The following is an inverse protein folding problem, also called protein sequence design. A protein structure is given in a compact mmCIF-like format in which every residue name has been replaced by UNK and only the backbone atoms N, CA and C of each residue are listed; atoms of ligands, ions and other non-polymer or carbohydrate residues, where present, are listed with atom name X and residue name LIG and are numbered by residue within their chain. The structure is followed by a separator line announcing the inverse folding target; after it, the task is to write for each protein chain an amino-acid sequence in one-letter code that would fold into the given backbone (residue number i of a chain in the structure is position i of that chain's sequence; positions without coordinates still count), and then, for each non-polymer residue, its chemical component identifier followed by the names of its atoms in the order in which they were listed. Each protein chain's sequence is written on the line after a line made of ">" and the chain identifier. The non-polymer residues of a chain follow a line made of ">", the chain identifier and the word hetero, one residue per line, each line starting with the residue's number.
data_IF_389295809498
#
_entry.id   IF_389295809498
#
_cell.length_a   1.000
_cell.length_b   1.000
_cell.length_c   1.000
_cell.angle_alpha   90.00
_cell.angle_beta   90.00
_cell.angle_gamma   90.00
#
_symmetry.space_group_name_H-M   'P 1'
#
loop_
_entity.id
_entity.type
_entity.pdbx_description
1 polymer ?
#
# COMPACT_ATOMS: atom_id res chain seq x y z
N UNK A 1 -36.67 -7.05 9.26
CA UNK A 1 -35.81 -6.26 9.42
C UNK A 1 -34.88 -6.86 9.16
N UNK A 2 -34.31 -6.50 7.90
CA UNK A 2 -33.14 -7.78 7.18
C UNK A 2 -32.01 -7.23 7.98
N UNK A 3 -31.04 -8.28 8.91
CA UNK A 3 -30.19 -8.20 9.21
C UNK A 3 -29.35 -8.17 8.38
N UNK A 4 -27.77 -7.16 7.76
CA UNK A 4 -27.04 -7.21 7.32
C UNK A 4 -25.79 -8.15 7.79
N UNK A 5 -25.21 -9.44 7.35
CA UNK A 5 -24.16 -10.06 7.77
C UNK A 5 -23.24 -9.52 6.73
N UNK A 6 -21.70 -9.72 7.73
CA UNK A 6 -20.54 -9.76 6.69
C UNK A 6 -20.30 -10.95 5.49
N UNK A 7 -19.97 -10.78 4.21
CA UNK A 7 -19.65 -11.94 3.83
C UNK A 7 -18.32 -12.34 4.40
N UNK A 8 -17.88 -13.12 5.46
CA UNK A 8 -16.66 -13.06 5.75
C UNK A 8 -15.22 -13.23 4.74
N UNK A 9 -15.74 -14.36 3.90
CA UNK A 9 -14.50 -15.12 2.72
C UNK A 9 -14.77 -13.55 2.20
N UNK A 10 -15.39 -13.25 1.99
CA UNK A 10 -15.11 -12.07 0.63
C UNK A 10 -14.45 -10.95 1.25
N UNK A 11 -14.80 -10.85 2.38
CA UNK A 11 -13.53 -9.50 3.54
C UNK A 11 -12.25 -10.15 3.73
N UNK A 12 -12.36 -11.22 3.85
CA UNK A 12 -11.15 -11.56 4.31
C UNK A 12 -10.24 -11.36 2.74
N UNK A 13 -10.90 -12.01 1.37
CA UNK A 13 -10.22 -11.65 -0.03
C UNK A 13 -10.06 -10.22 -0.20
N UNK A 14 -10.66 -9.73 -0.04
CA UNK A 14 -10.75 -7.37 -0.13
C UNK A 14 -9.52 -7.25 0.85
N UNK A 15 -9.21 -7.64 2.39
CA UNK A 15 -7.94 -7.50 2.94
C UNK A 15 -6.64 -8.33 2.40
N UNK A 16 -6.97 -9.31 1.65
CA UNK A 16 -5.60 -9.78 1.20
C UNK A 16 -5.28 -8.80 0.03
N UNK A 17 -6.03 -9.01 -0.92
CA UNK A 17 -5.94 -7.84 -2.27
C UNK A 17 -5.20 -6.60 -1.26
N UNK A 18 -5.79 -5.79 -0.50
CA UNK A 18 -4.84 -4.69 -0.23
C UNK A 18 -3.29 -4.80 0.01
N UNK A 19 -3.31 -6.01 1.10
CA UNK A 19 -1.95 -6.51 1.55
C UNK A 19 -0.94 -6.75 -0.21
N UNK A 20 -1.63 -7.67 -0.87
CA UNK A 20 -0.99 -7.54 -2.63
C UNK A 20 -0.45 -6.10 -3.37
N UNK A 21 -1.22 -5.19 -3.07
CA UNK A 21 -1.21 -4.12 -3.43
C UNK A 21 -0.40 -2.95 -2.83
N UNK A 22 -0.25 -3.04 -1.55
CA UNK A 22 0.44 -2.74 -0.96
C UNK A 22 2.13 -3.03 -1.27
N UNK A 23 2.42 -4.55 -1.43
CA UNK A 23 3.28 -5.15 -1.69
C UNK A 23 3.93 -4.69 -3.07
N UNK A 24 3.16 -4.46 -4.54
CA UNK A 24 3.43 -4.16 -5.27
C UNK A 24 4.03 -2.65 -5.50
N UNK A 25 3.36 -1.94 -4.62
CA UNK A 25 3.55 -0.27 -4.51
C UNK A 25 5.23 -0.09 -3.48
N UNK A 26 5.18 -1.23 -2.33
CA UNK A 26 6.56 -1.08 -1.45
C UNK A 26 7.76 -1.31 -2.76
N UNK A 27 7.43 -2.63 -3.51
CA UNK A 27 8.37 -2.99 -4.90
C UNK A 27 8.61 -1.73 -5.56
N UNK A 28 7.69 -1.24 -6.22
CA UNK A 28 7.87 0.16 -7.16
C UNK A 28 8.99 0.96 -6.48
N UNK A 29 8.32 1.37 -5.34
CA UNK A 29 9.43 2.75 -4.71
C UNK A 29 10.96 2.29 -4.44
N UNK A 30 11.12 1.12 -4.07
CA UNK A 30 12.38 0.28 -4.41
C UNK A 30 12.89 0.27 -5.51
N UNK A 31 12.53 0.05 -6.90
CA UNK A 31 12.48 0.17 -8.55
C UNK A 31 13.46 1.33 -8.37
N UNK A 32 11.99 2.61 -7.55
CA UNK A 32 12.31 3.97 -7.87
C UNK A 32 13.31 4.15 -7.45
N UNK A 33 13.51 4.47 -6.34
CA UNK A 33 15.01 4.92 -5.43
C UNK A 33 16.37 4.08 -6.38
N UNK A 34 16.34 2.72 -6.52
CA UNK A 34 17.39 2.11 -6.96
C UNK A 34 18.06 3.10 -8.72
N UNK A 35 16.58 2.87 -8.77
CA UNK A 35 16.95 3.80 -10.36
C UNK A 35 17.27 5.82 -10.34
N UNK A 36 17.13 6.15 -9.36
CA UNK A 36 17.89 7.10 -8.85
C UNK A 36 18.85 6.94 -8.54
N UNK A 37 19.71 6.21 -7.35
CA UNK A 37 20.84 5.87 -7.03
C UNK A 37 21.48 5.94 -8.73
N UNK A 38 21.35 4.90 -9.24
CA UNK A 38 22.18 4.73 -10.76
C UNK A 38 22.02 5.75 -11.72
N UNK A 39 21.20 6.46 -12.14
CA UNK A 39 20.97 8.36 -12.40
C UNK A 39 22.19 9.13 -11.85
N UNK A 40 21.70 9.21 -10.53
CA UNK A 40 22.76 10.18 -9.62
C UNK A 40 24.39 9.28 -10.07
N UNK A 41 24.88 8.36 -9.97
CA UNK A 41 25.87 7.54 -10.17
C UNK A 41 26.74 7.95 -11.76
N UNK A 42 25.83 8.29 -12.65
CA UNK A 42 25.82 7.36 -14.31
C UNK A 42 25.98 9.36 -14.36
N UNK A 43 26.38 10.49 -13.96
CA UNK A 43 26.34 11.46 -14.14
C UNK A 43 28.07 12.29 -15.24
N UNK A 44 28.17 11.45 -15.88
CA UNK A 44 28.73 12.09 -17.18
C UNK A 44 28.27 11.76 -18.60
N UNK A 45 27.21 11.40 -18.73
CA UNK A 45 26.41 11.49 -20.27
C UNK A 45 25.02 11.83 -20.30
N UNK A 46 24.38 12.94 -20.10
CA UNK A 46 23.34 13.48 -20.07
C UNK A 46 23.01 14.19 -18.88
N UNK A 47 23.64 14.74 -18.29
CA UNK A 47 23.75 16.04 -16.95
C UNK A 47 22.18 16.46 -16.85
N UNK A 48 21.74 16.92 -17.76
CA UNK A 48 20.17 17.36 -17.72
C UNK A 48 18.88 16.21 -17.59
N UNK A 49 18.97 15.37 -18.45
CA UNK A 49 17.76 14.75 -18.58
C UNK A 49 17.78 13.97 -17.40
N UNK A 50 19.11 13.13 -17.33
CA UNK A 50 18.79 12.09 -16.23
C UNK A 50 18.49 12.76 -14.53
N UNK A 51 19.39 14.19 -14.31
CA UNK A 51 18.63 15.11 -12.97
C UNK A 51 17.47 15.31 -13.58
N UNK A 52 16.76 15.77 -14.44
CA UNK A 52 15.16 15.91 -14.52
C UNK A 52 14.24 14.52 -14.32
N UNK A 53 14.74 13.14 -14.66
CA UNK A 53 14.03 11.69 -14.73
C UNK A 53 14.67 11.39 -12.70
N UNK A 54 15.79 12.05 -12.37
CA UNK A 54 15.98 11.80 -10.55
C UNK A 54 14.81 12.83 -10.03
N UNK A 55 14.55 13.52 -9.95
CA UNK A 55 13.90 14.91 -9.10
C UNK A 55 11.97 14.59 -9.35
N UNK A 56 12.20 14.15 -10.61
CA UNK A 56 10.41 13.93 -10.95
C UNK A 56 10.36 12.22 -10.42
N UNK A 57 11.15 11.44 -9.54
CA UNK A 57 11.15 10.08 -9.45
C UNK A 57 11.21 10.59 -8.17
N UNK A 58 12.01 11.41 -7.29
CA UNK A 58 12.09 11.87 -5.59
C UNK A 58 10.96 12.40 -5.50
N UNK A 59 9.90 13.41 -6.25
CA UNK A 59 8.81 14.24 -6.29
C UNK A 59 7.84 13.01 -5.83
N UNK A 60 7.79 11.94 -6.69
CA UNK A 60 6.36 10.54 -6.78
C UNK A 60 6.44 9.79 -5.95
N UNK A 61 7.76 8.98 -5.45
CA UNK A 61 7.91 7.93 -4.42
C UNK A 61 7.87 8.64 -3.27
N UNK A 62 7.52 9.25 -2.49
CA UNK A 62 7.06 9.44 -1.43
C UNK A 62 5.38 8.77 -1.34
N UNK A 63 4.65 9.53 -2.75
CA UNK A 63 3.12 9.20 -2.68
C UNK A 63 2.93 7.67 -2.84
N UNK A 64 4.03 7.10 -3.46
CA UNK A 64 3.83 5.58 -3.56
C UNK A 64 3.92 5.02 -2.47
N UNK A 65 5.53 5.29 -1.36
CA UNK A 65 5.21 4.56 -0.09
C UNK A 65 4.32 4.99 0.43
N UNK A 66 3.53 6.52 0.62
CA UNK A 66 1.89 6.62 1.39
C UNK A 66 1.22 5.51 0.99
N UNK A 67 0.73 5.31 -0.03
CA UNK A 67 -0.50 4.74 -0.75
C UNK A 67 -0.30 2.97 -0.49
N UNK A 68 1.17 2.65 -0.13
CA UNK A 68 1.54 0.76 0.08
C UNK A 68 1.07 1.00 1.57
N UNK A 69 1.63 2.05 2.52
CA UNK A 69 1.54 2.30 4.05
C UNK A 69 0.17 1.96 4.26
N UNK A 70 -0.94 2.82 3.39
CA UNK A 70 -2.32 2.79 3.65
C UNK A 70 -3.46 1.55 2.97
N UNK A 71 -2.62 0.91 1.96
CA UNK A 71 -3.30 -0.04 1.88
C UNK A 71 -3.04 -1.42 2.83
N UNK A 72 -1.61 -1.12 3.20
CA UNK A 72 -1.29 -2.32 4.49
C UNK A 72 -2.45 -2.05 6.06
N UNK A 73 -2.54 -1.07 6.29
CA UNK A 73 -3.11 -0.47 6.94
C UNK A 73 -4.65 -0.98 6.76
N UNK A 74 -5.46 -1.02 5.94
CA UNK A 74 -6.58 -1.13 5.05
C UNK A 74 -6.57 -3.06 5.22
N UNK A 75 -5.57 -3.05 5.01
CA UNK A 75 -5.42 -4.92 5.35
C UNK A 75 -5.70 -5.77 6.24
N UNK A 76 -4.56 -4.48 7.69
CA UNK A 76 -4.72 -5.29 8.60
C UNK A 76 -6.02 -4.82 9.69
N UNK A 77 -6.74 -3.47 9.28
CA UNK A 77 -8.14 -2.49 9.50
C UNK A 77 -9.30 -3.68 9.19
N UNK A 78 -9.24 -4.61 7.95
CA UNK A 78 -10.31 -5.24 7.20
C UNK A 78 -9.96 -6.96 7.86
N UNK A 79 -8.53 -7.43 8.22
CA UNK A 79 -8.73 -8.80 9.04
C UNK A 79 -9.04 -8.26 10.65
N UNK A 80 -8.73 -7.38 11.15
CA UNK A 80 -9.76 -6.97 12.45
C UNK A 80 -10.85 -7.30 12.67
N UNK A 81 -11.39 -6.40 11.84
CA UNK A 81 -12.62 -6.24 11.63
C UNK A 81 -13.40 -7.78 11.09
N UNK A 82 -12.96 -8.42 10.57
CA UNK A 82 -13.32 -10.10 10.22
C UNK A 82 -13.16 -10.61 11.38
N UNK A 83 -12.12 -10.73 12.38
CA UNK A 83 -11.90 -11.55 13.32
C UNK A 83 -12.42 -10.95 14.67
N UNK A 84 -13.05 -9.90 14.65
CA UNK A 84 -13.95 -9.09 15.86
C UNK A 84 -15.59 -9.70 15.72
N UNK A 85 -15.91 -9.48 14.65
CA UNK A 85 -17.12 -10.39 13.96
C UNK A 85 -17.04 -11.55 13.94
N UNK A 86 -16.33 -12.40 13.76
CA UNK A 86 -16.34 -13.85 14.42
C UNK A 86 -16.19 -14.76 15.61
N UNK A 87 -15.76 -13.08 16.34
CA UNK A 87 -15.83 -13.35 17.50
C UNK A 87 -16.73 -13.02 18.45
N UNK A 88 -18.46 -12.13 17.61
CA UNK A 88 -19.04 -11.66 18.11
C UNK A 88 -18.83 -10.37 19.15
N UNK A 89 -17.06 -9.92 18.50
CA UNK A 89 -16.88 -9.02 19.65
C UNK A 89 -16.95 -7.72 18.73
N UNK A 90 -18.16 -6.89 18.66
CA UNK A 90 -18.53 -6.07 18.64
C UNK A 90 -17.78 -4.77 18.93
N UNK A 91 -17.25 -4.61 20.46
CA UNK A 91 -16.59 -3.53 20.48
C UNK A 91 -14.85 -3.48 20.37
N UNK A 92 -14.52 -4.73 19.57
CA UNK A 92 -13.15 -4.93 18.96
C UNK A 92 -13.06 -5.00 17.65
N UNK A 93 -14.45 -3.86 16.80
CA UNK A 93 -13.96 -3.99 15.69
C UNK A 93 -13.34 -2.85 15.62
N UNK A 94 -12.32 -2.48 14.88
CA UNK A 94 -11.39 -1.10 14.30
C UNK A 94 -12.14 -0.21 13.81
N UNK A 95 -11.88 -0.35 12.73
CA UNK A 95 -12.64 0.78 11.62
C UNK A 95 -14.23 0.49 10.69
N UNK A 96 -14.22 -1.14 10.93
CA UNK A 96 -15.37 -1.61 10.26
C UNK A 96 -16.45 -2.48 11.20
N UNK A 97 -17.56 -1.67 11.69
CA UNK A 97 -18.20 -2.48 12.25
C UNK A 97 -19.54 -2.45 11.43
#
# INVERSE_FOLDING_TARGET
>A
MDQVYMDVPAVRQIAKNFGQIGEVLDNVAKVLEALVNILRGTAFIGMVGGLAVAQFIDMIRPQIEQMAEKCKELMKDLNFSVDAYERGDTQGATRFY
#
